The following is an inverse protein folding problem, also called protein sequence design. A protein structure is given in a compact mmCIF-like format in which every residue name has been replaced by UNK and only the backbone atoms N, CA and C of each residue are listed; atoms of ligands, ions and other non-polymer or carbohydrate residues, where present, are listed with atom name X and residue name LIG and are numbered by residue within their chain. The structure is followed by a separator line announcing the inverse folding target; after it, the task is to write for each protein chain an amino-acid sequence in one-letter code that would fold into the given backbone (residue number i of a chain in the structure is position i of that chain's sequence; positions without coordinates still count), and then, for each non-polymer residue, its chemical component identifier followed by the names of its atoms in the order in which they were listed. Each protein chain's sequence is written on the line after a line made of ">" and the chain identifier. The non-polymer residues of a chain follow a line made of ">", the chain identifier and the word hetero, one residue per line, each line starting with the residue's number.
data_IF_638899631599
#
_entry.id   IF_638899631599
#
_cell.length_a   1.000
_cell.length_b   1.000
_cell.length_c   1.000
_cell.angle_alpha   90.00
_cell.angle_beta   90.00
_cell.angle_gamma   90.00
#
_symmetry.space_group_name_H-M   'P 1'
#
loop_
_entity.id
_entity.type
_entity.pdbx_description
1 polymer ?
2 non-polymer ?
3 non-polymer ?
4 non-polymer ?
5 non-polymer ?
6 water ?
#
# COMPACT_ATOMS: atom_id res chain seq x y z
N UNK A 1 -14.96 1.73 9.43
CA UNK A 1 -14.99 0.42 8.85
C UNK A 1 -14.17 0.41 7.57
N UNK A 2 -13.73 -0.81 7.25
CA UNK A 2 -12.92 -1.04 6.02
C UNK A 2 -13.87 -1.24 4.84
N UNK A 3 -13.87 -0.30 3.89
CA UNK A 3 -14.89 -0.21 2.86
C UNK A 3 -14.37 -0.51 1.47
N UNK A 4 -13.07 -0.79 1.30
CA UNK A 4 -12.58 -1.20 -0.04
C UNK A 4 -11.27 -1.93 0.09
N UNK A 5 -10.92 -2.66 -0.97
CA UNK A 5 -9.49 -2.97 -1.22
C UNK A 5 -8.85 -1.71 -1.79
N UNK A 6 -7.93 -1.09 -1.11
CA UNK A 6 -7.25 0.12 -1.59
C UNK A 6 -6.16 -0.28 -2.55
N UNK A 7 -5.30 -1.22 -2.23
CA UNK A 7 -4.23 -1.59 -3.18
C UNK A 7 -3.63 -2.93 -2.82
N UNK A 8 -2.89 -3.46 -3.78
CA UNK A 8 -2.04 -4.65 -3.64
C UNK A 8 -0.59 -4.17 -3.71
N UNK A 9 0.21 -4.34 -2.68
CA UNK A 9 1.62 -3.96 -2.72
C UNK A 9 2.44 -5.08 -3.28
N UNK A 10 3.16 -4.80 -4.36
CA UNK A 10 3.94 -5.80 -5.12
C UNK A 10 5.40 -5.39 -5.15
N UNK A 11 6.27 -6.16 -4.54
CA UNK A 11 7.72 -5.89 -4.50
C UNK A 11 8.40 -6.36 -5.78
N UNK A 12 9.33 -5.53 -6.22
CA UNK A 12 10.11 -5.82 -7.44
C UNK A 12 11.52 -5.25 -7.32
N UNK A 13 12.38 -5.86 -8.10
CA UNK A 13 13.80 -5.43 -8.10
C UNK A 13 14.01 -4.15 -8.90
N UNK A 14 13.22 -3.96 -9.95
CA UNK A 14 13.38 -2.84 -10.91
C UNK A 14 12.00 -2.26 -11.21
N UNK A 15 11.72 -1.14 -10.59
CA UNK A 15 10.42 -0.48 -10.72
C UNK A 15 10.16 -0.20 -12.19
N UNK A 16 11.14 0.40 -12.90
CA UNK A 16 10.81 0.81 -14.27
C UNK A 16 10.50 -0.41 -15.13
N UNK A 17 11.22 -1.51 -14.98
CA UNK A 17 10.94 -2.72 -15.78
C UNK A 17 9.56 -3.31 -15.44
N UNK A 18 9.24 -3.31 -14.15
CA UNK A 18 7.98 -3.94 -13.74
C UNK A 18 6.81 -3.04 -14.15
N UNK A 19 6.93 -1.73 -14.01
CA UNK A 19 5.93 -0.79 -14.54
C UNK A 19 5.67 -1.07 -16.03
N UNK A 20 6.75 -1.23 -16.80
CA UNK A 20 6.60 -1.50 -18.23
C UNK A 20 5.93 -2.84 -18.51
N UNK A 21 6.21 -3.84 -17.69
CA UNK A 21 5.53 -5.15 -17.81
C UNK A 21 4.01 -4.96 -17.69
N UNK A 22 3.60 -4.22 -16.67
CA UNK A 22 2.15 -4.03 -16.42
C UNK A 22 1.51 -3.22 -17.54
N UNK A 23 2.23 -2.22 -18.06
CA UNK A 23 1.70 -1.41 -19.17
C UNK A 23 1.58 -2.23 -20.46
N UNK A 24 2.65 -2.91 -20.79
CA UNK A 24 2.69 -3.70 -22.04
C UNK A 24 1.69 -4.86 -21.99
N UNK A 25 1.57 -5.51 -20.83
CA UNK A 25 0.80 -6.77 -20.79
C UNK A 25 -0.70 -6.49 -20.67
N UNK A 26 -1.06 -5.54 -19.81
CA UNK A 26 -2.45 -5.28 -19.39
C UNK A 26 -2.99 -3.91 -19.80
N UNK A 27 -2.13 -3.04 -20.23
CA UNK A 27 -2.52 -1.65 -20.59
C UNK A 27 -2.65 -0.77 -19.38
N UNK A 28 -2.21 -1.19 -18.20
CA UNK A 28 -2.29 -0.35 -17.01
C UNK A 28 -1.27 0.78 -17.07
N UNK A 29 -1.74 2.00 -16.82
CA UNK A 29 -0.82 3.14 -16.88
C UNK A 29 -0.47 3.62 -15.47
N UNK A 30 0.60 4.37 -15.38
CA UNK A 30 1.05 4.96 -14.10
C UNK A 30 0.12 6.09 -13.67
N UNK A 31 -0.54 5.96 -12.52
CA UNK A 31 -1.33 7.03 -11.90
C UNK A 31 -0.45 7.98 -11.14
N UNK A 32 0.58 7.51 -10.47
CA UNK A 32 1.51 8.35 -9.69
C UNK A 32 2.77 7.58 -9.34
N UNK A 33 3.87 8.29 -9.17
CA UNK A 33 5.13 7.74 -8.70
C UNK A 33 5.64 8.61 -7.58
N UNK A 34 6.30 8.03 -6.59
CA UNK A 34 6.96 8.82 -5.54
C UNK A 34 7.95 7.95 -4.81
N UNK A 35 8.85 8.60 -4.09
CA UNK A 35 9.80 7.92 -3.19
C UNK A 35 9.37 8.21 -1.77
N UNK A 36 9.32 7.17 -0.93
CA UNK A 36 9.03 7.34 0.50
C UNK A 36 10.31 6.94 1.21
N UNK A 37 11.09 7.93 1.66
CA UNK A 37 12.41 7.64 2.25
C UNK A 37 12.23 6.92 3.59
N UNK A 38 11.27 7.31 4.41
CA UNK A 38 11.01 6.66 5.72
C UNK A 38 10.78 5.15 5.50
N UNK A 39 9.92 4.81 4.55
CA UNK A 39 9.54 3.40 4.27
C UNK A 39 10.67 2.71 3.50
N UNK A 40 11.53 3.44 2.77
CA UNK A 40 12.61 2.88 1.96
C UNK A 40 12.11 2.27 0.66
N UNK A 41 11.20 2.96 -0.02
CA UNK A 41 10.65 2.44 -1.32
C UNK A 41 10.59 3.55 -2.36
N UNK A 42 10.78 3.15 -3.61
CA UNK A 42 10.34 3.94 -4.78
C UNK A 42 9.06 3.26 -5.24
N UNK A 43 7.99 3.99 -5.43
CA UNK A 43 6.70 3.32 -5.73
C UNK A 43 6.07 3.88 -6.97
N UNK A 44 5.30 3.02 -7.62
CA UNK A 44 4.42 3.46 -8.70
C UNK A 44 3.04 2.92 -8.37
N UNK A 45 2.04 3.79 -8.45
CA UNK A 45 0.65 3.38 -8.32
C UNK A 45 0.00 3.26 -9.68
N UNK A 46 -0.65 2.14 -9.97
CA UNK A 46 -1.38 1.91 -11.22
C UNK A 46 -2.85 1.78 -10.86
N UNK A 47 -3.73 2.68 -11.28
CA UNK A 47 -5.13 2.63 -10.93
C UNK A 47 -5.84 1.61 -11.78
N UNK A 48 -6.52 0.64 -11.15
CA UNK A 48 -7.26 -0.40 -11.88
C UNK A 48 -8.74 -0.08 -11.99
N UNK A 49 -9.33 0.46 -10.95
CA UNK A 49 -10.79 0.73 -10.96
C UNK A 49 -11.11 1.73 -9.87
N UNK A 50 -12.31 2.35 -9.98
CA UNK A 50 -12.91 3.06 -8.87
C UNK A 50 -13.76 2.11 -8.06
N UNK A 51 -14.06 2.50 -6.83
CA UNK A 51 -14.82 1.67 -5.87
C UNK A 51 -16.08 2.35 -5.32
N UNK A 52 -16.97 1.49 -4.83
CA UNK A 52 -18.34 1.91 -4.42
C UNK A 52 -18.27 2.83 -3.21
N UNK A 53 -17.18 2.90 -2.45
CA UNK A 53 -17.05 3.85 -1.32
C UNK A 53 -16.55 5.24 -1.71
N UNK A 54 -16.39 5.53 -3.00
CA UNK A 54 -15.85 6.75 -3.55
C UNK A 54 -14.36 6.72 -3.76
N UNK A 55 -13.70 5.63 -3.36
CA UNK A 55 -12.26 5.51 -3.56
C UNK A 55 -11.89 4.76 -4.82
N UNK A 56 -10.69 4.19 -4.79
CA UNK A 56 -10.13 3.50 -5.95
C UNK A 56 -9.27 2.34 -5.46
N UNK A 57 -8.98 1.48 -6.41
CA UNK A 57 -8.12 0.30 -6.17
C UNK A 57 -6.92 0.40 -7.09
N UNK A 58 -5.73 0.19 -6.57
CA UNK A 58 -4.48 0.32 -7.29
C UNK A 58 -3.62 -0.93 -7.14
N UNK A 59 -2.68 -1.09 -8.07
CA UNK A 59 -1.46 -1.90 -7.85
C UNK A 59 -0.40 -0.94 -7.37
N UNK A 60 0.26 -1.22 -6.27
CA UNK A 60 1.35 -0.37 -5.73
C UNK A 60 2.63 -1.16 -5.97
N UNK A 61 3.41 -0.77 -6.97
CA UNK A 61 4.69 -1.49 -7.23
C UNK A 61 5.79 -0.83 -6.43
N UNK A 62 6.66 -1.60 -5.83
CA UNK A 62 7.60 -1.11 -4.82
C UNK A 62 8.98 -1.66 -5.12
N UNK A 63 9.95 -0.75 -5.31
CA UNK A 63 11.39 -1.09 -5.39
C UNK A 63 12.06 -0.59 -4.13
N UNK A 64 12.91 -1.36 -3.45
CA UNK A 64 13.58 -0.81 -2.29
C UNK A 64 14.63 0.24 -2.65
N UNK A 65 14.72 1.27 -1.80
CA UNK A 65 15.76 2.34 -1.93
C UNK A 65 17.04 1.84 -1.25
N UNK A 66 16.95 0.85 -0.39
CA UNK A 66 18.07 0.36 0.45
C UNK A 66 17.79 -1.08 0.88
N UNK A 67 18.84 -1.85 1.12
CA UNK A 67 18.68 -3.28 1.47
C UNK A 67 18.05 -3.38 2.86
N UNK A 68 18.43 -2.47 3.75
CA UNK A 68 17.98 -2.45 5.16
C UNK A 68 16.66 -1.69 5.21
N UNK A 69 15.62 -2.34 4.69
CA UNK A 69 14.24 -1.77 4.61
C UNK A 69 13.29 -2.96 4.64
N UNK A 70 12.03 -2.71 4.96
CA UNK A 70 11.01 -3.77 4.89
C UNK A 70 11.06 -4.49 3.54
N UNK A 71 10.96 -3.73 2.46
CA UNK A 71 10.89 -4.38 1.13
C UNK A 71 12.25 -4.95 0.75
N UNK A 72 13.37 -4.31 1.11
CA UNK A 72 14.67 -4.87 0.69
C UNK A 72 14.92 -6.23 1.35
N UNK A 73 14.53 -6.33 2.61
CA UNK A 73 14.67 -7.59 3.38
C UNK A 73 13.73 -8.63 2.81
N UNK A 74 12.51 -8.23 2.55
CA UNK A 74 11.54 -9.17 2.01
C UNK A 74 11.98 -9.72 0.66
N UNK A 75 12.45 -8.86 -0.26
CA UNK A 75 12.88 -9.29 -1.59
C UNK A 75 14.07 -10.24 -1.48
N UNK A 76 15.00 -9.93 -0.59
CA UNK A 76 16.20 -10.77 -0.42
C UNK A 76 15.77 -12.17 -0.01
N UNK A 77 14.78 -12.30 0.87
CA UNK A 77 14.30 -13.57 1.40
C UNK A 77 13.38 -14.29 0.42
N UNK A 78 12.49 -13.57 -0.31
CA UNK A 78 11.36 -14.22 -0.98
C UNK A 78 11.39 -14.04 -2.50
N UNK A 79 12.19 -13.13 -3.03
CA UNK A 79 12.10 -12.74 -4.43
C UNK A 79 10.87 -11.86 -4.71
N UNK A 80 10.72 -11.49 -5.94
CA UNK A 80 9.64 -10.57 -6.38
C UNK A 80 8.31 -11.26 -6.15
N UNK A 81 7.30 -10.42 -5.81
CA UNK A 81 5.93 -10.92 -5.63
C UNK A 81 5.14 -10.03 -4.73
N UNK A 82 3.97 -10.54 -4.33
CA UNK A 82 3.05 -9.75 -3.48
C UNK A 82 3.64 -9.55 -2.10
N UNK A 83 3.75 -8.32 -1.65
CA UNK A 83 4.31 -7.96 -0.36
C UNK A 83 3.23 -7.70 0.68
N UNK A 84 2.13 -7.04 0.31
CA UNK A 84 1.11 -6.68 1.32
C UNK A 84 -0.21 -6.43 0.62
N UNK A 85 -1.29 -6.37 1.35
CA UNK A 85 -2.60 -5.93 0.87
C UNK A 85 -3.04 -4.74 1.69
N UNK A 86 -3.83 -3.85 1.12
CA UNK A 86 -4.28 -2.63 1.85
C UNK A 86 -5.76 -2.43 1.70
N UNK A 87 -6.40 -2.15 2.80
CA UNK A 87 -7.83 -1.84 2.86
C UNK A 87 -8.02 -0.35 3.13
N UNK A 88 -9.00 0.25 2.47
CA UNK A 88 -9.33 1.66 2.70
C UNK A 88 -10.44 1.85 3.71
N UNK A 89 -10.32 3.01 4.36
CA UNK A 89 -11.26 3.42 5.42
C UNK A 89 -11.31 4.95 5.43
N UNK A 90 -12.46 5.46 5.87
CA UNK A 90 -12.59 6.92 6.11
C UNK A 90 -11.95 7.34 7.42
N UNK A 91 -11.51 6.41 8.28
CA UNK A 91 -11.01 6.80 9.62
C UNK A 91 -10.03 5.74 10.10
N UNK A 92 -8.85 5.83 9.56
CA UNK A 92 -7.78 4.87 9.89
C UNK A 92 -7.53 4.92 11.40
N UNK A 93 -7.52 6.10 12.03
CA UNK A 93 -7.21 6.16 13.48
C UNK A 93 -8.21 5.31 14.25
N UNK A 94 -9.48 5.46 13.97
CA UNK A 94 -10.54 4.77 14.73
C UNK A 94 -10.45 3.29 14.44
N UNK A 95 -10.32 2.90 13.16
CA UNK A 95 -10.31 1.46 12.84
C UNK A 95 -9.05 0.83 13.41
N UNK A 96 -7.91 1.48 13.40
CA UNK A 96 -6.69 0.92 14.02
C UNK A 96 -6.89 0.75 15.53
N UNK A 97 -7.52 1.71 16.20
CA UNK A 97 -7.75 1.54 17.65
C UNK A 97 -8.64 0.34 17.92
N UNK A 98 -9.70 0.13 17.12
CA UNK A 98 -10.61 -1.00 17.31
C UNK A 98 -9.85 -2.31 17.12
N UNK A 99 -8.98 -2.39 16.10
CA UNK A 99 -8.24 -3.63 15.82
C UNK A 99 -7.19 -3.85 16.92
N UNK A 100 -6.54 -2.78 17.37
CA UNK A 100 -5.60 -2.92 18.52
C UNK A 100 -6.37 -3.56 19.70
N UNK A 101 -7.59 -3.15 19.91
CA UNK A 101 -8.39 -3.67 21.06
C UNK A 101 -8.76 -5.13 20.89
N UNK A 102 -8.56 -5.75 19.73
CA UNK A 102 -8.73 -7.18 19.48
C UNK A 102 -7.46 -7.99 19.68
N UNK A 103 -6.32 -7.37 19.97
CA UNK A 103 -5.05 -8.06 20.23
C UNK A 103 -4.23 -8.29 18.99
N UNK A 104 -4.70 -7.75 17.84
CA UNK A 104 -3.85 -7.75 16.62
C UNK A 104 -2.83 -6.63 16.73
N UNK A 105 -1.54 -6.92 16.50
CA UNK A 105 -0.48 -5.92 16.61
C UNK A 105 -0.66 -4.83 15.53
N UNK A 106 -0.84 -3.59 15.93
CA UNK A 106 -0.80 -2.40 15.07
C UNK A 106 0.60 -1.86 15.13
N UNK A 107 1.29 -1.74 13.99
CA UNK A 107 2.73 -1.45 14.03
C UNK A 107 2.97 0.03 14.37
N UNK A 108 2.10 0.97 14.04
CA UNK A 108 2.40 2.40 14.38
C UNK A 108 1.52 2.87 15.55
N UNK A 109 2.02 3.66 16.53
CA UNK A 109 1.06 4.33 17.47
C UNK A 109 0.04 5.21 16.74
N UNK A 110 0.51 5.93 15.74
CA UNK A 110 -0.27 6.96 15.03
C UNK A 110 -0.01 6.71 13.55
N UNK A 111 -1.03 6.88 12.72
CA UNK A 111 -0.79 6.67 11.28
C UNK A 111 0.35 7.52 10.72
N UNK A 112 1.06 6.98 9.76
CA UNK A 112 2.21 7.55 9.07
C UNK A 112 1.85 7.92 7.63
N UNK A 113 2.73 8.62 6.93
CA UNK A 113 2.40 9.06 5.55
C UNK A 113 2.59 7.90 4.59
N UNK A 114 1.59 7.69 3.73
CA UNK A 114 1.70 6.77 2.64
C UNK A 114 1.55 7.49 1.30
N UNK A 115 1.19 6.74 0.28
CA UNK A 115 1.18 7.33 -1.09
C UNK A 115 0.16 8.47 -1.19
N UNK A 116 0.55 9.49 -1.95
CA UNK A 116 -0.38 10.61 -2.26
C UNK A 116 -0.94 11.25 -0.98
N UNK A 117 -0.06 11.42 0.02
CA UNK A 117 -0.40 12.08 1.28
C UNK A 117 -1.35 11.29 2.18
N UNK A 118 -1.64 10.02 1.83
CA UNK A 118 -2.54 9.18 2.63
C UNK A 118 -1.94 9.02 4.04
N UNK A 119 -2.80 8.58 4.95
CA UNK A 119 -2.40 8.19 6.31
C UNK A 119 -2.64 6.68 6.50
N UNK A 120 -1.57 6.02 6.95
CA UNK A 120 -1.45 4.53 6.82
C UNK A 120 -1.07 3.94 8.18
N UNK A 121 -1.42 2.68 8.38
CA UNK A 121 -0.81 1.88 9.43
C UNK A 121 -0.77 0.47 8.91
N UNK A 122 -0.08 -0.39 9.63
CA UNK A 122 0.07 -1.82 9.27
C UNK A 122 -0.29 -2.71 10.45
N UNK A 123 -0.76 -3.89 10.13
CA UNK A 123 -1.03 -4.96 11.09
C UNK A 123 0.02 -6.03 10.87
N UNK A 124 0.51 -6.64 11.97
CA UNK A 124 1.61 -7.58 11.87
C UNK A 124 1.14 -8.86 11.15
N UNK A 125 1.88 -9.36 10.13
CA UNK A 125 1.46 -10.50 9.36
C UNK A 125 1.26 -11.76 10.15
N UNK A 126 2.02 -11.87 11.26
CA UNK A 126 1.84 -13.09 12.05
C UNK A 126 0.55 -13.09 12.84
N UNK A 127 -0.13 -11.97 12.95
CA UNK A 127 -1.45 -11.88 13.56
C UNK A 127 -2.57 -11.90 12.53
N UNK A 128 -2.20 -11.96 11.24
CA UNK A 128 -3.20 -11.88 10.16
C UNK A 128 -3.06 -13.10 9.25
N UNK A 129 -2.72 -14.28 9.78
CA UNK A 129 -2.61 -15.49 8.95
C UNK A 129 -1.63 -15.27 7.80
N UNK A 130 -0.51 -14.59 8.03
CA UNK A 130 0.58 -14.52 7.07
C UNK A 130 0.48 -13.37 6.09
N UNK A 131 -0.52 -12.51 6.25
CA UNK A 131 -0.70 -11.39 5.29
C UNK A 131 -0.37 -10.06 5.93
N UNK A 132 0.67 -9.38 5.47
CA UNK A 132 0.96 -8.04 5.96
C UNK A 132 -0.17 -7.14 5.45
N UNK A 133 -0.88 -6.53 6.34
CA UNK A 133 -2.15 -5.86 6.06
C UNK A 133 -2.05 -4.38 6.38
N UNK A 134 -2.27 -3.51 5.41
CA UNK A 134 -2.23 -2.06 5.58
C UNK A 134 -3.65 -1.50 5.66
N UNK A 135 -3.83 -0.47 6.48
CA UNK A 135 -5.07 0.31 6.55
C UNK A 135 -4.76 1.72 6.07
N UNK A 136 -5.59 2.24 5.18
CA UNK A 136 -5.30 3.50 4.45
C UNK A 136 -6.51 4.43 4.52
N UNK A 137 -6.29 5.69 4.91
CA UNK A 137 -7.26 6.77 4.64
C UNK A 137 -6.64 7.76 3.64
N UNK A 138 -7.31 7.89 2.51
CA UNK A 138 -6.87 8.82 1.46
C UNK A 138 -6.88 10.24 2.01
N UNK A 139 -5.98 11.05 1.45
CA UNK A 139 -5.83 12.45 1.89
C UNK A 139 -7.04 13.24 1.43
N UNK A 140 -7.50 12.97 0.21
CA UNK A 140 -8.71 13.61 -0.35
C UNK A 140 -9.91 12.83 0.19
N UNK A 141 -10.75 13.46 1.02
CA UNK A 141 -12.01 12.83 1.54
C UNK A 141 -12.87 12.46 0.32
N UNK A 142 -13.19 11.17 0.17
CA UNK A 142 -13.89 10.65 -1.04
C UNK A 142 -15.39 10.46 -0.72
N UNK A 143 -16.23 10.56 -1.76
CA UNK A 143 -17.72 10.65 -1.66
C UNK A 143 -18.39 9.34 -2.08
N UNK A 144 -18.89 8.51 -1.13
CA UNK A 144 -19.68 7.32 -1.49
C UNK A 144 -21.03 7.69 -2.13
X LIG B 1 1.02 -0.02 0.61
X LIG C 1 13.53 -13.08 -7.95
X LIG C 1 14.01 -12.76 -9.29
X LIG C 1 14.12 -12.18 -6.99
X LIG C 1 13.91 -14.44 -7.59
X LIG C 1 12.11 -13.03 -7.92
X LIG D 1 -17.96 1.91 -8.09
X LIG D 1 -16.75 2.44 -8.66
X LIG D 1 -18.75 1.27 -9.12
X LIG D 1 -17.63 0.95 -7.08
X LIG D 1 -18.72 3.00 -7.51
X LIG E 1 7.86 -10.26 7.07
X LIG E 1 7.06 -11.34 7.29
X LIG E 1 5.99 -11.23 6.43
X LIG E 1 6.26 -10.11 5.67
X LIG E 1 7.43 -9.48 6.08
X LIG E 1 4.97 -12.07 6.29
X LIG E 1 4.17 -11.64 5.33
X LIG E 1 4.28 -10.57 4.51
X LIG E 1 5.34 -9.75 4.66
X LIG E 1 5.47 -8.69 3.85
X LIG E 1 7.29 -12.39 8.29
X LIG E 1 8.67 -13.04 8.11
X LIG E 1 8.64 -14.04 7.12
X LIG E 1 8.90 -13.60 9.51
X LIG E 1 8.14 -14.78 9.60
X LIG E 1 8.32 -12.49 10.38
X LIG E 1 7.35 -11.78 9.54
X LIG E 1 9.33 -11.51 10.88
X LIG E 1 9.88 -10.80 9.73
X LIG E 1 11.41 -10.37 9.58
X LIG E 1 11.96 -10.81 8.25
X LIG E 1 12.14 -10.71 10.84
X LIG E 1 11.30 -8.79 9.52
X LIG E 1 10.71 -8.01 10.78
X LIG E 1 10.01 -8.95 11.70
X LIG E 1 11.74 -7.11 11.36
X LIG E 1 9.72 -7.01 9.98
X LIG E 1 8.42 -7.50 9.51
X LIG E 1 7.51 -6.29 9.62
X LIG E 1 8.05 -5.17 8.74
X LIG E 1 7.53 -5.76 11.06
X LIG E 1 6.09 -6.70 9.25
X LIG E 1 8.29 -5.54 7.43
X LIG E 1 7.21 -3.92 8.73
X LIG E 1 7.30 -3.11 9.66
X LIG E 1 6.37 -3.72 7.75
X LIG E 1 5.56 -2.50 7.57
X LIG E 1 6.23 -1.40 6.76
X LIG E 1 6.32 -1.75 5.28
X LIG E 1 6.10 -2.90 4.91
X LIG E 1 6.73 -0.81 4.44
X LIG E 1 6.84 -0.98 3.00
X LIG E 1 5.58 -0.62 2.25
X LIG E 1 8.96 -16.02 10.37
X LIG E 1 8.18 -17.15 9.65
X LIG E 1 8.67 -15.93 11.87
X LIG E 1 10.44 -15.90 10.03
X LIG E 1 5.27 1.17 2.44
X LIG E 1 3.62 1.40 1.89
X LIG E 1 2.89 0.53 1.50
X LIG E 1 3.22 2.87 2.02
X LIG E 1 4.43 3.77 1.78
X LIG E 1 2.18 3.41 1.03
X LIG E 1 2.67 4.18 0.20
X LIG E 1 0.94 3.10 1.15
X LIG F 1 7.86 -10.26 7.07
X LIG F 1 7.06 -11.34 7.29
X LIG F 1 5.99 -11.23 6.43
X LIG F 1 6.26 -10.11 5.67
X LIG F 1 7.43 -9.48 6.08
X LIG F 1 4.97 -12.07 6.29
X LIG F 1 4.17 -11.64 5.33
X LIG F 1 4.28 -10.57 4.51
X LIG F 1 5.34 -9.75 4.66
X LIG F 1 5.47 -8.69 3.85
X LIG F 1 7.29 -12.39 8.29
X LIG F 1 8.67 -13.04 8.11
X LIG F 1 8.64 -14.04 7.12
X LIG F 1 8.90 -13.60 9.51
X LIG F 1 8.14 -14.78 9.60
X LIG F 1 8.32 -12.49 10.38
X LIG F 1 7.35 -11.78 9.54
X LIG F 1 9.33 -11.51 10.88
X LIG F 1 9.88 -10.80 9.73
X LIG F 1 11.41 -10.37 9.58
X LIG F 1 11.96 -10.81 8.25
X LIG F 1 12.14 -10.71 10.84
X LIG F 1 11.30 -8.79 9.52
X LIG F 1 10.71 -8.01 10.78
X LIG F 1 10.01 -8.95 11.70
X LIG F 1 11.74 -7.11 11.36
X LIG F 1 9.72 -7.01 9.98
X LIG F 1 8.42 -7.50 9.51
X LIG F 1 7.51 -6.29 9.62
X LIG F 1 8.05 -5.17 8.74
X LIG F 1 7.53 -5.76 11.06
X LIG F 1 6.09 -6.70 9.25
X LIG F 1 8.29 -5.54 7.43
X LIG F 1 7.21 -3.92 8.73
X LIG F 1 7.30 -3.11 9.66
X LIG F 1 6.37 -3.72 7.75
X LIG F 1 5.56 -2.50 7.57
X LIG F 1 6.23 -1.40 6.76
X LIG F 1 6.32 -1.75 5.28
X LIG F 1 6.10 -2.90 4.91
X LIG F 1 6.73 -0.81 4.44
X LIG F 1 6.84 -0.98 3.00
X LIG F 1 5.58 -0.62 2.25
X LIG F 1 8.96 -16.02 10.37
X LIG F 1 8.18 -17.15 9.65
X LIG F 1 8.67 -15.93 11.87
X LIG F 1 10.44 -15.90 10.03
X LIG F 1 5.27 1.17 2.44
X LIG F 1 3.76 1.47 1.62
X LIG F 1 3.04 0.61 1.19
X LIG F 1 3.43 2.95 1.69
X LIG F 1 3.53 3.45 3.14
X LIG F 1 2.02 3.27 1.15
X LIG F 1 1.86 4.38 0.65
X LIG F 1 1.14 2.40 1.24
#
# INVERSE_FOLDING_TARGET
>A
SLTRIDHIGIACHDLDATVEFYRATYGFEVFHTEVNEEQGVREAMLKINDTSDGGASYLQLLEPTREDSAVGKWLAKNGEGVHHIAFGTADVDADAADIRDKGVRVLYDEPRRGSMGSRITFLHPKDCHGVLTELVTSAAVESPEH
>B hetero
1 NH4 N
>C hetero
1 SO4 S O1 O2 O3 O4
>D hetero
1 SO4 S O1 O2 O3 O4
>E hetero
1 MC0 C8 N9 C4 C5 N7 N3 C2 N1 C6 N6 C1' C2' O2' C3' O3' C4' O4' C5' O5' P1 O11 O12 O6 P2 O21 O22 O7 CPB CPA CP7 CP9 CP8 OP3 CP6 OP2 NP2 CP5 CP4 CP3 OP1 NP1 CP2 CP1 P3 O31 O32 O33 S CS1 OS1 CS2 CS3 CS4 OS4 OS5
>F hetero
1 MCA C8 N9 C4 C5 N7 N3 C2 N1 C6 N6 C1' C2' O2' C3' O3' C4' O4' C5' O5' P1 O11 O12 O6 P2 O21 O22 O7 CPB CPA CP7 CP9 CP8 OP3 CP6 OP2 NP2 CP5 CP4 CP3 OP1 NP1 CP2 CP1 P3 O31 O32 O33 S CS1 OS1 CS2 CS3 CS4 OS4 OS5
#
